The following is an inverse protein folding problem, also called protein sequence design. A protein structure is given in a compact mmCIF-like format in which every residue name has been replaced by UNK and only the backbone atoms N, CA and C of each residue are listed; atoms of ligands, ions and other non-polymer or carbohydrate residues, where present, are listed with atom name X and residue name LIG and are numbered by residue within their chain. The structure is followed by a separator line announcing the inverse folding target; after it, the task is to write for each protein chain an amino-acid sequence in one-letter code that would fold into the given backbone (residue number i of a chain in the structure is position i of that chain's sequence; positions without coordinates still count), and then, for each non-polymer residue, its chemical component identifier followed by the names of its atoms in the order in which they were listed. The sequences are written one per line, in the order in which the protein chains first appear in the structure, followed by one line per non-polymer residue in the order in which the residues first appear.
data_IF_936414029543
#
_entry.id   IF_936414029543
#
_cell.length_a   1.000
_cell.length_b   1.000
_cell.length_c   1.000
_cell.angle_alpha   90.00
_cell.angle_beta   90.00
_cell.angle_gamma   90.00
#
_symmetry.space_group_name_H-M   'P 1'
#
loop_
_entity.id
_entity.type
_entity.pdbx_description
1 polymer ?
#
# COMPACT_ATOMS: atom_id res chain seq x y z
N UNK A 1 -3.60 20.86 -6.02
CA UNK A 1 -2.36 20.02 -6.87
C UNK A 1 -1.71 18.70 -6.37
N UNK A 2 -1.04 18.31 -5.18
CA UNK A 2 -0.71 17.28 -5.18
C UNK A 2 -1.41 16.03 -4.57
N UNK A 3 -2.80 16.70 -3.69
CA UNK A 3 -3.46 16.05 -3.27
C UNK A 3 -4.25 14.85 -4.59
N UNK A 4 -5.04 15.97 -5.31
CA UNK A 4 -5.41 15.97 -6.52
C UNK A 4 -4.87 14.74 -7.34
N UNK A 5 -2.99 14.85 -7.30
CA UNK A 5 -2.97 13.94 -8.32
C UNK A 5 -2.33 12.43 -7.79
N UNK A 6 -2.20 12.58 -6.53
CA UNK A 6 -2.43 11.40 -5.29
C UNK A 6 -4.24 10.36 -6.11
N UNK A 7 -5.06 11.15 -5.15
CA UNK A 7 -5.69 10.96 -6.23
C UNK A 7 -6.35 10.31 -7.51
N UNK A 8 -5.74 10.92 -8.40
CA UNK A 8 -6.11 10.60 -9.78
C UNK A 8 -5.04 9.15 -10.09
N UNK A 9 -3.70 8.71 -9.29
CA UNK A 9 -3.27 7.85 -9.35
C UNK A 9 -4.11 6.76 -8.68
N UNK A 10 -4.35 6.80 -7.39
CA UNK A 10 -5.49 5.90 -6.89
C UNK A 10 -6.59 5.23 -7.83
N UNK A 11 -7.06 6.45 -8.60
CA UNK A 11 -7.89 6.47 -9.60
C UNK A 11 -7.47 5.43 -10.89
N UNK A 12 -6.36 5.39 -11.45
CA UNK A 12 -5.93 5.08 -12.35
C UNK A 12 -5.67 3.88 -12.07
N UNK A 13 -5.08 3.12 -10.72
CA UNK A 13 -4.88 2.14 -10.05
C UNK A 13 -6.18 1.60 -10.10
N UNK A 14 -7.14 1.74 -9.62
CA UNK A 14 -8.82 1.26 -9.34
C UNK A 14 -9.13 0.58 -10.41
N UNK A 15 -9.07 1.69 -11.68
CA UNK A 15 -9.49 1.07 -13.45
C UNK A 15 -8.78 0.04 -13.72
N UNK A 16 -7.19 0.20 -13.33
CA UNK A 16 -6.46 -1.17 -13.69
C UNK A 16 -6.74 -2.39 -13.29
N UNK A 17 -6.79 -2.11 -11.78
CA UNK A 17 -7.49 -3.64 -11.26
C UNK A 17 -9.03 -3.97 -11.76
N UNK A 18 -9.63 -3.17 -12.30
CA UNK A 18 -10.81 -3.74 -12.83
C UNK A 18 -10.41 -4.42 -14.21
N UNK A 19 -9.94 -3.58 -15.08
CA UNK A 19 -9.44 -4.22 -16.06
C UNK A 19 -8.57 -5.71 -16.33
N UNK A 20 -7.66 -5.42 -14.97
CA UNK A 20 -7.05 -6.56 -14.98
C UNK A 20 -7.94 -7.96 -14.67
N UNK A 21 -8.94 -7.60 -13.34
CA UNK A 21 -9.80 -8.90 -13.11
C UNK A 21 -10.38 -9.08 -14.63
N UNK A 22 -10.94 -8.40 -15.48
CA UNK A 22 -11.97 -8.87 -15.98
C UNK A 22 -10.54 -9.57 -17.40
N UNK A 23 -9.48 -9.75 -17.47
CA UNK A 23 -8.62 -10.12 -18.22
C UNK A 23 -8.39 -11.46 -17.84
N UNK A 24 -8.12 -11.47 -16.45
CA UNK A 24 -7.47 -12.79 -15.62
C UNK A 24 -8.74 -13.96 -14.96
N UNK A 25 -10.18 -13.98 -15.52
CA UNK A 25 -10.93 -14.35 -14.90
C UNK A 25 -10.98 -13.98 -13.37
N UNK A 26 -11.37 -12.65 -13.17
CA UNK A 26 -12.08 -12.33 -11.95
C UNK A 26 -10.87 -12.26 -10.68
N UNK A 27 -9.64 -12.66 -11.42
CA UNK A 27 -8.61 -12.55 -10.42
C UNK A 27 -7.61 -11.62 -10.41
N UNK A 28 -7.77 -10.74 -9.05
CA UNK A 28 -6.42 -9.79 -9.20
C UNK A 28 -5.12 -9.96 -8.64
N UNK A 29 -4.56 -8.84 -9.24
CA UNK A 29 -2.50 -9.22 -8.53
C UNK A 29 -2.91 -9.54 -7.17
N UNK A 30 -1.42 -10.79 -7.42
CA UNK A 30 -1.81 -11.29 -6.09
C UNK A 30 -0.53 -10.22 -4.71
N UNK A 31 -0.92 -10.60 -3.79
CA UNK A 31 -0.45 -9.61 -2.68
C UNK A 31 0.66 -10.47 -1.87
N UNK A 32 1.57 -9.64 -1.63
CA UNK A 32 2.83 -10.50 -0.44
C UNK A 32 2.41 -10.58 0.78
N UNK A 33 1.48 -9.34 1.20
CA UNK A 33 0.91 -9.91 2.54
C UNK A 33 -0.07 -10.05 2.86
N UNK A 34 -0.22 -11.49 3.45
CA UNK A 34 -1.50 -12.33 3.26
C UNK A 34 -1.33 -13.36 5.04
N UNK A 35 -1.71 -12.67 5.92
CA UNK A 35 -1.00 -13.59 7.19
C UNK A 35 -2.36 -14.13 7.48
N UNK A 36 -3.48 -14.66 6.72
CA UNK A 36 -3.94 -15.69 7.00
C UNK A 36 -3.62 -17.12 6.30
N UNK A 37 -2.76 -16.62 5.11
CA UNK A 37 -1.86 -18.00 4.45
C UNK A 37 -0.58 -18.01 4.62
N UNK A 38 -0.11 -16.95 4.84
CA UNK A 38 2.13 -16.74 5.39
C UNK A 38 1.61 -16.02 6.47
N UNK A 39 1.73 -16.83 7.99
CA UNK A 39 2.60 -16.05 9.15
C UNK A 39 3.41 -15.57 9.25
N UNK A 40 4.46 -15.31 8.26
CA UNK A 40 5.66 -14.66 8.59
C UNK A 40 5.86 -13.55 7.26
N UNK A 41 4.58 -13.04 6.52
CA UNK A 41 4.12 -12.22 5.96
C UNK A 41 3.92 -11.05 6.42
N UNK A 42 4.92 -9.95 6.08
CA UNK A 42 4.95 -8.53 6.68
C UNK A 42 4.56 -7.13 6.01
N UNK A 43 3.59 -6.69 6.91
CA UNK A 43 2.81 -4.92 5.88
C UNK A 43 3.95 -4.80 4.89
N UNK A 44 5.11 -4.26 5.20
CA UNK A 44 6.16 -3.81 4.41
C UNK A 44 5.95 -4.59 2.89
N UNK A 45 5.96 -5.81 3.10
CA UNK A 45 5.94 -6.27 1.75
C UNK A 45 5.10 -6.35 0.35
N UNK A 46 3.67 -5.72 1.08
CA UNK A 46 2.86 -5.35 -0.06
C UNK A 46 3.76 -4.51 -0.81
N UNK A 47 4.18 -3.61 -0.75
CA UNK A 47 5.31 -2.45 -1.07
C UNK A 47 5.95 -2.94 -2.18
N UNK A 48 6.51 -3.92 -2.79
CA UNK A 48 7.06 -4.50 -3.06
C UNK A 48 6.85 -4.47 -4.63
N UNK A 49 7.48 -4.03 -5.40
CA UNK A 49 6.67 -4.39 -7.07
C UNK A 49 7.32 -5.21 -7.75
N UNK A 50 9.44 -5.27 -7.59
CA UNK A 50 10.35 -6.00 -8.45
C UNK A 50 11.35 -5.99 -7.38
N UNK A 51 12.22 -7.16 -8.12
CA UNK A 51 13.59 -7.34 -7.55
C UNK A 51 15.09 -7.21 -8.59
N UNK A 52 16.04 -7.09 -8.14
CA UNK A 52 17.11 -7.20 -9.27
C UNK A 52 18.06 -6.55 -8.43
N UNK A 53 19.38 -6.34 -9.33
CA UNK A 53 20.42 -5.77 -8.73
C UNK A 53 20.36 -4.13 -8.34
N UNK A 54 21.31 -3.82 -7.52
CA UNK A 54 21.24 -2.42 -6.92
C UNK A 54 21.88 -1.25 -7.95
N UNK A 55 21.05 -0.56 -8.73
CA UNK A 55 21.54 0.74 -9.73
C UNK A 55 20.79 0.67 -10.83
N UNK A 56 20.56 -1.15 -11.18
CA UNK A 56 19.83 -1.83 -12.56
C UNK A 56 18.39 -1.77 -12.66
N UNK A 57 18.18 -2.16 -13.67
CA UNK A 57 16.82 -1.85 -14.26
C UNK A 57 16.57 -3.44 -13.45
N UNK A 58 15.48 -3.29 -13.18
CA UNK A 58 14.30 -4.43 -12.14
C UNK A 58 13.99 -5.37 -13.03
N UNK A 59 13.97 -6.51 -12.45
CA UNK A 59 13.69 -7.91 -13.65
C UNK A 59 11.96 -7.87 -12.98
N UNK A 60 11.35 -7.47 -14.52
CA UNK A 60 10.17 -7.38 -14.43
C UNK A 60 9.47 -8.95 -15.01
N UNK A 61 10.11 -9.62 -14.77
CA UNK A 61 9.86 -11.46 -15.49
C UNK A 61 8.73 -11.42 -13.78
N UNK A 62 9.08 -10.96 -12.33
CA UNK A 62 8.59 -11.75 -11.58
C UNK A 62 7.97 -10.68 -10.46
N UNK A 63 6.61 -9.89 -11.27
CA UNK A 63 6.42 -8.85 -10.67
C UNK A 63 5.74 -9.52 -9.08
N UNK A 64 5.52 -8.92 -8.21
CA UNK A 64 4.91 -8.55 -7.28
C UNK A 64 3.55 -7.89 -6.70
N UNK A 65 2.85 -7.65 -6.19
CA UNK A 65 1.49 -6.63 -5.48
C UNK A 65 0.99 -5.85 -6.66
N UNK A 66 1.45 -4.45 -7.00
CA UNK A 66 0.92 -3.58 -8.18
C UNK A 66 1.70 -3.49 -9.17
N UNK A 67 3.15 -4.59 -9.13
CA UNK A 67 4.29 -4.55 -10.11
C UNK A 67 3.62 -5.49 -11.56
N UNK A 68 2.46 -6.13 -11.30
CA UNK A 68 1.96 -6.93 -12.20
C UNK A 68 0.94 -5.89 -13.44
N UNK A 69 0.49 -4.80 -12.77
CA UNK A 69 -0.44 -3.59 -13.75
C UNK A 69 0.48 -3.35 -14.66
N UNK A 70 1.95 -3.28 -14.27
CA UNK A 70 3.15 -2.63 -15.00
C UNK A 70 3.26 -3.93 -16.36
N UNK A 71 3.60 -4.82 -15.64
CA UNK A 71 3.99 -5.99 -16.49
C UNK A 71 2.85 -6.36 -17.82
N UNK A 72 1.83 -6.43 -17.23
CA UNK A 72 0.58 -6.37 -18.15
C UNK A 72 0.32 -5.09 -18.95
N UNK A 73 0.97 -3.95 -19.21
CA UNK A 73 1.13 -2.70 -19.78
C UNK A 73 -0.45 -1.78 -19.25
N UNK A 74 -1.08 -2.48 -18.21
CA UNK A 74 -1.93 -1.17 -18.03
C UNK A 74 -2.32 -0.02 -17.04
N UNK A 75 -0.34 0.46 -16.31
CA UNK A 75 -0.22 1.57 -15.84
C UNK A 75 2.08 1.17 -16.10
N UNK A 76 2.17 2.36 -17.04
CA UNK A 76 3.18 1.96 -18.03
C UNK A 76 4.02 3.48 -17.01
N UNK A 77 3.63 4.09 -16.84
CA UNK A 77 4.53 5.21 -15.73
C UNK A 77 4.60 4.81 -14.12
N UNK A 78 6.03 5.12 -14.25
CA UNK A 78 6.28 4.70 -12.90
C UNK A 78 5.91 5.66 -11.85
N UNK A 79 5.71 7.17 -12.22
CA UNK A 79 4.91 8.03 -11.27
C UNK A 79 3.52 7.78 -10.61
N UNK A 80 2.98 6.49 -11.44
CA UNK A 80 1.86 6.15 -10.79
C UNK A 80 1.43 5.38 -9.94
N UNK A 81 2.57 5.13 -9.35
CA UNK A 81 2.72 4.25 -8.52
C UNK A 81 3.46 4.77 -6.95
N UNK A 82 3.52 6.03 -7.34
CA UNK A 82 3.84 7.00 -6.32
C UNK A 82 2.60 8.38 -5.82
N UNK A 83 2.51 8.37 -4.76
CA UNK A 83 2.03 9.66 -4.63
C UNK A 83 3.25 11.26 -4.64
N UNK A 84 2.85 12.10 -5.09
CA UNK A 84 3.63 12.60 -5.28
C UNK A 84 4.13 14.23 -4.19
N UNK A 85 2.85 14.09 -3.41
CA UNK A 85 3.03 14.90 -2.17
C UNK A 85 4.04 13.74 -0.56
N UNK A 86 4.37 12.78 -1.05
CA UNK A 86 5.54 11.81 -0.28
C UNK A 86 6.52 12.61 -0.14
N UNK A 87 6.51 13.31 0.92
CA UNK A 87 8.44 13.95 0.79
C UNK A 87 8.87 13.86 2.54
N UNK A 88 10.01 13.11 2.44
CA UNK A 88 10.78 12.44 3.72
C UNK A 88 12.04 13.15 3.88
N UNK A 89 12.65 13.11 5.29
CA UNK A 89 14.18 13.69 4.96
C UNK A 89 14.93 12.40 4.98
N UNK A 90 15.83 12.77 3.70
CA UNK A 90 16.92 11.91 3.31
C UNK A 90 17.46 10.79 4.83
N UNK A 91 17.71 11.11 5.41
CA UNK A 91 17.47 10.71 6.87
C UNK A 91 17.17 9.51 6.88
N UNK A 92 15.97 9.21 6.86
CA UNK A 92 15.02 7.87 7.04
C UNK A 92 15.44 6.92 6.11
N UNK A 93 15.43 6.00 6.53
CA UNK A 93 15.78 4.85 5.84
C UNK A 93 15.14 3.83 5.26
N UNK A 94 13.62 4.09 5.40
CA UNK A 94 12.57 3.64 4.77
C UNK A 94 12.47 4.77 3.38
N UNK A 95 12.84 4.29 1.87
CA UNK A 95 13.08 4.71 0.89
C UNK A 95 11.94 4.42 0.19
N UNK A 96 11.02 5.30 0.14
CA UNK A 96 9.80 4.49 -1.21
C UNK A 96 9.33 5.88 -2.07
N UNK A 97 10.20 7.26 -1.86
CA UNK A 97 10.17 7.80 -2.99
C UNK A 97 10.51 7.24 -4.56
N UNK A 98 10.01 8.17 -6.02
CA UNK A 98 9.84 7.72 -7.26
C UNK A 98 11.33 8.02 -6.83
N UNK A 99 11.83 8.97 -6.72
CA UNK A 99 13.16 9.41 -6.97
C UNK A 99 14.53 8.04 -6.61
N UNK A 100 14.43 7.64 -5.49
CA UNK A 100 14.90 6.51 -5.23
C UNK A 100 14.98 5.04 -6.43
N UNK A 101 14.04 5.11 -7.16
CA UNK A 101 13.94 4.41 -8.09
C UNK A 101 13.68 4.12 -9.94
N UNK A 102 14.59 5.62 -10.01
CA UNK A 102 15.26 5.87 -11.25
C UNK A 102 16.48 7.23 -10.97
N UNK A 103 16.84 7.13 -11.85
CA UNK A 103 17.94 7.61 -12.15
C UNK A 103 17.86 8.36 -14.03
N UNK A 104 18.84 9.07 -14.70
CA UNK A 104 18.71 10.02 -15.53
C UNK A 104 19.47 8.50 -16.95
N UNK A 105 20.10 7.66 -15.72
CA UNK A 105 20.63 6.19 -16.82
C UNK A 105 19.92 5.15 -16.84
N UNK A 106 19.15 5.26 -15.98
CA UNK A 106 18.13 4.07 -15.84
C UNK A 106 16.89 4.19 -15.47
N UNK A 107 16.12 4.30 -16.08
CA UNK A 107 14.44 4.89 -15.58
C UNK A 107 13.96 4.11 -15.22
N UNK A 108 12.89 4.50 -14.56
CA UNK A 108 12.12 3.53 -13.78
C UNK A 108 11.48 2.01 -14.29
N UNK A 109 11.63 1.16 -13.69
CA UNK A 109 12.17 0.81 -12.29
C UNK A 109 13.35 0.16 -12.13
N UNK A 110 14.08 1.17 -11.71
CA UNK A 110 15.50 0.88 -11.23
C UNK A 110 15.47 0.33 -9.93
N UNK A 111 16.06 -0.83 -10.03
CA UNK A 111 16.31 -1.14 -8.51
C UNK A 111 17.00 -0.49 -7.27
N UNK A 112 16.89 -0.47 -6.31
CA UNK A 112 17.37 0.00 -4.54
C UNK A 112 17.08 -0.29 -3.79
N UNK A 113 18.39 -1.25 -3.17
CA UNK A 113 18.84 -2.17 -1.88
C UNK A 113 18.30 -3.33 -2.33
N UNK A 114 18.39 -3.65 -3.85
CA UNK A 114 17.46 -5.06 -4.29
C UNK A 114 16.46 -4.88 -4.91
N UNK A 115 16.12 -3.85 -5.34
CA UNK A 115 14.33 -4.18 -5.19
C UNK A 115 13.42 -2.99 -5.84
N UNK A 116 12.64 -3.13 -6.28
CA UNK A 116 11.57 -1.75 -6.46
C UNK A 116 10.28 -1.78 -5.59
N UNK A 117 9.68 -0.58 -5.05
CA UNK A 117 8.71 -0.71 -4.24
C UNK A 117 7.90 0.75 -4.16
N UNK A 118 6.95 0.41 -4.73
CA UNK A 118 5.68 1.79 -4.73
C UNK A 118 5.67 2.42 -3.33
N UNK A 119 5.10 2.86 -3.29
CA UNK A 119 4.35 4.65 -1.81
C UNK A 119 3.05 3.60 -1.42
N UNK A 120 2.24 3.10 -2.25
CA UNK A 120 0.92 2.69 -2.52
C UNK A 120 1.06 1.52 -1.81
N UNK A 121 0.51 1.14 -0.60
CA UNK A 121 0.38 0.07 0.14
C UNK A 121 -0.80 -0.68 -0.87
N UNK A 122 -0.58 -1.91 -1.31
CA UNK A 122 -1.46 -3.06 -1.78
C UNK A 122 -1.85 -3.94 -0.95
N UNK A 123 -3.25 -4.11 -0.24
CA UNK A 123 -3.71 -4.87 0.73
C UNK A 123 -5.52 -4.95 0.08
N UNK A 124 -5.41 -5.58 -0.51
CA UNK A 124 -6.45 -5.86 -1.24
C UNK A 124 -7.96 -6.77 -0.01
N UNK A 125 -8.60 -5.91 0.71
CA UNK A 125 -9.52 -6.02 1.44
C UNK A 125 -11.01 -6.86 0.88
N UNK A 126 -11.19 -8.31 1.19
CA UNK A 126 -12.87 -8.59 0.69
C UNK A 126 -13.67 -8.44 1.60
N UNK A 127 -14.63 -8.85 1.34
CA UNK A 127 -15.88 -8.39 2.35
C UNK A 127 -16.34 -8.91 3.97
N UNK A 128 -15.43 -9.79 3.75
CA UNK A 128 -14.98 -11.50 4.98
C UNK A 128 -14.74 -10.79 5.58
N UNK A 129 -15.03 -11.85 7.12
CA UNK A 129 -14.22 -10.85 8.55
C UNK A 129 -12.86 -12.24 8.48
N UNK A 130 -12.03 -11.87 8.73
CA UNK A 130 -10.91 -12.71 9.12
C UNK A 130 -10.73 -13.55 10.24
N UNK A 131 -11.59 -13.01 10.93
CA UNK A 131 -11.90 -13.44 12.48
C UNK A 131 -13.68 -13.77 12.67
N UNK A 132 -14.02 -15.40 12.99
CA UNK A 132 -15.45 -15.04 12.96
C UNK A 132 -16.02 -15.07 14.03
N UNK A 133 -14.82 -14.86 15.16
CA UNK A 133 -15.12 -14.68 16.73
C UNK A 133 -14.04 -13.53 16.63
N UNK A 134 -14.26 -12.29 17.01
CA UNK A 134 -13.14 -11.05 16.92
C UNK A 134 -12.82 -11.52 18.59
N UNK A 135 -11.55 -10.75 18.97
CA UNK A 135 -11.82 -10.72 20.58
C UNK A 135 -12.10 -9.45 21.21
N UNK A 136 -12.04 -8.49 20.15
CA UNK A 136 -12.40 -7.14 20.29
C UNK A 136 -12.59 -6.17 18.75
N UNK A 137 -13.13 -5.24 19.35
CA UNK A 137 -13.69 -4.42 18.22
C UNK A 137 -12.74 -4.02 17.28
N UNK A 138 -11.66 -4.30 17.12
CA UNK A 138 -9.95 -4.08 16.44
C UNK A 138 -10.49 -5.23 15.37
N UNK A 139 -10.04 -6.69 16.00
CA UNK A 139 -9.79 -7.97 15.40
C UNK A 139 -11.36 -7.83 14.89
N UNK A 140 -12.65 -6.84 15.00
CA UNK A 140 -13.96 -7.06 14.36
C UNK A 140 -13.76 -6.32 12.89
N UNK A 141 -12.39 -5.67 12.59
CA UNK A 141 -12.39 -4.90 11.57
C UNK A 141 -11.99 -5.32 10.74
N UNK A 142 -10.99 -6.75 11.18
CA UNK A 142 -10.09 -6.97 9.88
C UNK A 142 -11.02 -8.04 9.04
N UNK A 143 -10.39 -7.88 8.12
CA UNK A 143 -11.11 -8.60 6.79
C UNK A 143 -10.21 -9.58 6.31
N UNK A 144 -10.48 -10.83 5.60
CA UNK A 144 -9.66 -11.66 4.43
C UNK A 144 -8.92 -10.51 3.43
N UNK A 145 -7.83 -11.45 2.86
CA UNK A 145 -7.62 -10.88 1.70
C UNK A 145 -8.30 -11.59 0.96
N UNK A 146 -8.64 -10.53 -0.04
CA UNK A 146 -9.42 -10.85 -1.79
C UNK A 146 -7.97 -11.78 -2.72
N UNK A 147 -8.52 -12.48 -3.41
CA UNK A 147 -8.02 -12.73 -4.55
C UNK A 147 -8.64 -12.72 -5.57
N UNK A 148 -10.19 -12.21 -5.89
CA UNK A 148 -10.90 -11.52 -6.64
C UNK A 148 -11.33 -10.41 -7.11
N UNK A 149 -11.81 -10.09 -7.65
CA UNK A 149 -12.77 -8.51 -7.81
C UNK A 149 -13.77 -8.78 -6.72
N UNK A 150 -14.65 -9.58 -7.35
CA UNK A 150 -16.11 -10.08 -6.74
C UNK A 150 -16.05 -10.28 -5.06
N UNK A 151 -15.20 -10.22 -4.40
CA UNK A 151 -14.87 -10.45 -3.16
C UNK A 151 -14.61 -9.30 -2.68
N UNK A 152 -15.09 -7.91 -3.28
CA UNK A 152 -14.72 -6.84 -2.91
C UNK A 152 -15.63 -6.51 -1.81
N UNK A 153 -15.74 -5.56 -1.14
CA UNK A 153 -16.36 -4.36 -0.74
C UNK A 153 -16.26 -2.91 -0.69
N UNK A 154 -17.33 -2.10 -1.04
CA UNK A 154 -16.82 -0.71 -0.93
C UNK A 154 -16.66 -0.30 0.54
N UNK A 155 -16.75 -1.17 1.48
CA UNK A 155 -16.62 -0.44 3.40
C UNK A 155 -15.04 -0.96 3.15
N UNK A 156 -14.21 -1.41 2.38
CA UNK A 156 -12.73 -1.94 2.69
C UNK A 156 -12.13 -1.43 1.47
N UNK A 157 -11.20 -1.06 2.06
CA UNK A 157 -9.79 -0.33 0.92
C UNK A 157 -8.90 -1.48 0.13
N UNK A 158 -8.68 -1.26 -0.82
CA UNK A 158 -7.70 -2.22 -1.61
C UNK A 158 -6.51 -1.95 -1.42
N UNK A 159 -6.18 -0.12 -1.95
CA UNK A 159 -4.94 0.49 -1.56
C UNK A 159 -5.43 1.57 -0.98
N UNK A 160 -4.00 1.77 -0.24
CA UNK A 160 -4.09 2.88 0.61
C UNK A 160 -2.72 3.93 0.36
N UNK A 161 -3.02 5.34 0.59
CA UNK A 161 -1.10 5.58 1.22
C UNK A 161 -0.57 4.86 1.75
N UNK A 162 0.68 5.62 1.62
CA UNK A 162 1.55 4.74 3.06
C UNK A 162 1.44 4.29 4.51
N UNK A 163 1.16 3.74 4.84
CA UNK A 163 0.81 3.41 6.35
C UNK A 163 2.37 2.51 6.75
N UNK A 164 3.32 2.86 7.49
CA UNK A 164 4.63 2.73 7.65
C UNK A 164 5.32 3.03 8.76
N UNK A 165 5.56 4.22 9.22
CA UNK A 165 5.91 4.34 10.63
C UNK A 165 5.64 5.88 10.66
N UNK A 166 5.08 6.28 11.75
CA UNK A 166 4.74 7.94 11.93
C UNK A 166 5.88 8.80 10.80
N UNK A 167 6.96 9.19 11.33
CA UNK A 167 7.52 9.73 10.32
C UNK A 167 7.63 9.68 8.81
N UNK A 168 6.89 8.83 8.22
CA UNK A 168 6.70 8.07 7.17
C UNK A 168 5.02 9.00 6.88
N UNK A 169 4.31 8.85 7.36
CA UNK A 169 2.69 9.83 6.96
C UNK A 169 2.83 10.41 5.95
N UNK A 170 2.27 10.25 5.50
CA UNK A 170 1.39 11.05 3.97
C UNK A 170 0.60 11.92 4.20
N UNK A 171 0.46 13.41 4.12
CA UNK A 171 -0.10 15.01 4.27
C UNK A 171 -0.56 14.76 5.47
N UNK A 172 0.72 15.24 6.03
CA UNK A 172 0.90 15.65 7.46
C UNK A 172 0.29 17.40 6.80
N UNK A 173 0.11 18.23 8.46
CA UNK A 173 0.16 19.70 8.58
C UNK A 173 0.90 19.95 10.36
N UNK A 174 2.08 20.81 10.33
CA UNK A 174 2.60 20.84 11.14
C UNK A 174 2.69 19.58 12.44
N UNK A 175 2.77 18.81 11.56
CA UNK A 175 3.75 17.18 12.16
C UNK A 175 2.10 16.17 12.18
N UNK A 176 1.08 17.00 12.17
CA UNK A 176 -0.05 16.61 12.93
C UNK A 176 -0.64 15.59 11.12
N UNK A 177 -1.35 13.80 11.37
CA UNK A 177 -1.75 13.46 10.08
C UNK A 177 -2.95 14.07 10.16
N UNK A 178 -3.37 14.52 8.34
CA UNK A 178 -4.32 14.91 8.12
C UNK A 178 -5.22 14.35 7.40
N UNK A 179 -5.08 13.03 6.82
CA UNK A 179 -6.14 12.28 6.41
C UNK A 179 -5.21 10.70 5.69
N UNK A 180 -5.82 9.65 5.17
CA UNK A 180 -5.22 9.09 4.58
C UNK A 180 -5.77 8.70 3.03
N UNK A 181 -5.75 8.57 2.04
CA UNK A 181 -6.44 8.39 0.70
C UNK A 181 -6.36 6.85 0.86
N UNK A 182 -7.33 6.45 0.09
CA UNK A 182 -7.73 5.00 0.20
C UNK A 182 -8.36 4.65 -1.24
N UNK A 183 -8.24 3.93 -1.99
CA UNK A 183 -8.69 3.05 -3.13
C UNK A 183 -9.76 2.31 -2.42
N UNK A 184 -11.34 2.12 -2.75
CA UNK A 184 -12.33 1.25 -2.14
C UNK A 184 -12.52 0.01 -3.16
N UNK A 185 -13.21 -0.53 -2.46
CA UNK A 185 -13.30 -2.09 -3.05
C UNK A 185 -14.55 -1.94 -3.84
N UNK A 186 -15.21 -0.88 -4.32
CA UNK A 186 -16.32 0.01 -5.31
C UNK A 186 -15.54 0.75 -6.44
N UNK A 187 -13.94 0.67 -6.06
CA UNK A 187 -12.91 1.46 -7.02
C UNK A 187 -12.96 3.07 -6.55
N UNK A 188 -14.13 2.97 -5.41
CA UNK A 188 -14.43 4.95 -5.42
C UNK A 188 -13.02 5.07 -4.39
N UNK A 189 -12.55 6.88 -5.06
CA UNK A 189 -11.28 6.86 -3.78
C UNK A 189 -12.06 8.23 -2.85
N UNK A 190 -11.45 7.66 -1.89
CA UNK A 190 -11.63 9.20 -0.87
C UNK A 190 -10.53 9.18 0.53
N UNK A 191 -10.32 10.23 1.49
CA UNK A 191 -9.65 10.69 1.98
C UNK A 191 -10.17 10.97 3.53
N UNK A 192 -9.92 9.51 4.06
CA UNK A 192 -9.79 9.10 5.31
C UNK A 192 -9.51 9.71 6.03
N UNK A 193 -10.28 10.46 7.20
CA UNK A 193 -9.86 11.70 8.63
C UNK A 193 -10.39 10.79 9.38
N UNK A 194 -10.31 9.57 9.64
CA UNK A 194 -10.91 8.70 10.75
C UNK A 194 -9.90 8.95 11.69
N UNK A 195 -10.13 9.89 13.10
CA UNK A 195 -9.36 10.19 14.24
C UNK A 195 -8.74 8.78 14.85
N UNK A 196 -9.88 7.63 15.01
CA UNK A 196 -8.95 6.40 15.63
C UNK A 196 -8.33 5.80 15.03
N UNK A 197 -7.96 5.60 13.68
CA UNK A 197 -6.68 5.07 12.97
C UNK A 197 -5.74 5.64 12.64
N UNK A 198 -5.76 7.38 13.16
CA UNK A 198 -4.30 7.58 13.94
C UNK A 198 -3.95 7.46 14.86
N UNK A 199 -4.47 7.16 15.97
CA UNK A 199 -4.39 6.42 17.11
C UNK A 199 -2.91 6.11 17.44
N UNK A 200 -1.85 7.15 18.53
CA UNK A 200 -0.46 6.77 18.50
C UNK A 200 -0.05 5.80 19.14
N UNK A 201 -0.94 4.98 19.66
CA UNK A 201 -0.74 3.62 20.22
C UNK A 201 -0.28 2.76 18.96
N UNK A 202 -1.01 3.33 17.76
CA UNK A 202 -1.04 2.28 16.16
C UNK A 202 0.54 3.04 15.45
N UNK A 203 0.74 3.80 15.58
CA UNK A 203 1.71 4.46 15.00
C UNK A 203 3.35 4.64 16.05
N UNK A 204 4.42 3.57 15.86
CA UNK A 204 5.08 4.08 17.06
C UNK A 204 6.05 5.22 16.79
N UNK A 205 5.91 6.00 17.64
CA UNK A 205 6.73 7.34 18.37
C UNK A 205 8.19 7.33 18.07
N UNK A 206 9.01 6.28 17.78
CA UNK A 206 10.21 6.58 18.84
C UNK A 206 11.56 5.71 17.62
N UNK A 207 11.22 4.85 16.99
CA UNK A 207 12.11 4.33 16.06
C UNK A 207 11.99 3.77 14.17
N UNK A 208 12.34 4.37 13.54
CA UNK A 208 11.53 4.54 12.12
C UNK A 208 11.75 2.73 11.75
N UNK A 209 12.04 1.84 12.51
CA UNK A 209 12.34 0.49 11.85
C UNK A 209 12.88 -0.45 13.38
N UNK A 210 12.95 0.62 14.32
CA UNK A 210 13.31 -0.37 15.58
C UNK A 210 12.18 -1.34 16.32
N UNK A 211 12.57 -2.72 16.35
CA UNK A 211 11.84 -3.24 17.60
C UNK A 211 10.19 -3.86 16.63
N UNK A 212 9.95 -4.00 15.38
CA UNK A 212 9.00 -4.67 14.75
C UNK A 212 7.71 -3.88 15.61
N UNK A 213 7.54 -2.79 15.90
CA UNK A 213 6.65 -2.26 16.33
C UNK A 213 5.63 -1.19 15.66
N UNK A 214 6.31 -0.22 14.24
CA UNK A 214 5.56 0.20 13.17
C UNK A 214 4.46 -0.74 12.58
N UNK A 215 3.49 0.11 12.14
CA UNK A 215 3.32 -0.52 11.23
C UNK A 215 3.01 -1.41 9.84
N UNK A 216 4.55 -0.14 9.23
CA UNK A 216 4.69 -1.50 8.25
C UNK A 216 5.43 -2.25 8.27
N UNK A 217 5.35 -2.87 9.74
CA UNK A 217 6.45 -4.26 10.22
C UNK A 217 5.28 -5.12 11.42
N UNK A 218 4.35 -4.68 11.87
CA UNK A 218 3.26 -5.29 12.53
C UNK A 218 1.96 -5.55 11.76
N UNK A 219 1.52 -6.49 11.91
CA UNK A 219 0.02 -7.09 11.34
C UNK A 219 -1.18 -6.47 12.01
N UNK A 220 -0.64 -6.34 12.98
CA UNK A 220 -1.91 -6.21 14.22
C UNK A 220 -1.87 -4.95 13.87
N UNK A 221 -1.27 -3.80 14.23
CA UNK A 221 -1.33 -2.53 14.04
C UNK A 221 -1.65 -2.08 12.19
N UNK A 222 -1.40 -2.94 11.58
CA UNK A 222 -1.74 -2.11 10.27
C UNK A 222 -2.90 -2.61 9.88
N UNK A 223 -3.40 -4.25 10.33
CA UNK A 223 -4.66 -4.06 9.63
C UNK A 223 -5.62 -3.09 11.02
N UNK A 224 -5.59 -2.77 11.85
CA UNK A 224 -6.20 -2.66 12.98
C UNK A 224 -6.48 -0.91 12.01
N UNK A 225 -5.60 -0.34 12.04
CA UNK A 225 -5.53 1.16 11.16
C UNK A 225 -6.08 1.01 9.58
N UNK A 226 -6.10 -0.14 8.63
CA UNK A 226 -6.57 -0.26 7.27
C UNK A 226 -8.24 -0.40 7.76
N UNK A 227 -8.50 -1.25 8.72
CA UNK A 227 -9.80 -1.55 8.85
C UNK A 227 -10.85 -0.62 9.70
N UNK A 228 -9.98 0.61 10.36
CA UNK A 228 -10.54 1.98 11.04
C UNK A 228 -10.78 2.58 10.10
N UNK A 229 -10.09 2.94 8.61
CA UNK A 229 -10.56 3.63 7.37
C UNK A 229 -12.14 3.99 7.26
N UNK A 230 -12.19 4.75 6.91
CA UNK A 230 -13.67 5.15 6.64
C UNK A 230 -13.78 6.11 5.43
N UNK A 231 -14.46 6.14 4.36
CA UNK A 231 -14.74 6.71 2.73
C UNK A 231 -14.91 8.36 3.38
#
# INVERSE_FOLDING_TARGET
ALRTSCTNNLRQIGLALVAYSGDYDDQIPPTMFNPEKNVASEPWMSYLMFGGSDGQRANTQYPMNLGFLYTVGLITSGGSYYDPGLRHADSLPIKQELKNYQSPKVPWPMCYRGRVRGNYMYYPQSGQLARPNPKNDMEAQWRLVATKSGQFSSESTIVTDLIYTEATRPHTSNDNPTGINALWGDTHVSFSTTKAAFNPNLWDRGAHHVGKQNPGDNPVKFRTIVGLLRP
#
